data_IF_089794921323
#
_entry.id   IF_089794921323
#
_cell.length_a   1.000
_cell.length_b   1.000
_cell.length_c   1.000
_cell.angle_alpha   90.00
_cell.angle_beta   90.00
_cell.angle_gamma   90.00
#
_symmetry.space_group_name_H-M   'P 1'
#
loop_
_entity.id
_entity.type
_entity.pdbx_description
1 polymer ?
#
# COMPACT_ATOMS: atom_id res chain seq x y z
N UNK A 1 14.49 -7.69 -22.20
CA UNK A 1 14.60 -7.89 -20.40
C UNK A 1 13.55 -6.82 -19.91
N UNK A 2 12.46 -7.70 -19.64
CA UNK A 2 11.40 -6.53 -18.83
C UNK A 2 11.15 -7.58 -17.50
N UNK A 3 11.20 -6.57 -16.52
CA UNK A 3 11.17 -7.15 -14.84
C UNK A 3 9.61 -6.84 -14.52
N UNK A 4 9.29 -8.41 -13.80
CA UNK A 4 8.02 -9.05 -13.13
C UNK A 4 7.43 -7.23 -12.44
N UNK A 5 6.74 -7.21 -12.78
CA UNK A 5 5.82 -6.53 -11.45
C UNK A 5 4.47 -6.81 -10.78
N UNK A 6 5.01 -7.37 -9.68
CA UNK A 6 4.02 -7.99 -8.70
C UNK A 6 3.09 -6.69 -8.04
N UNK A 7 1.82 -6.77 -8.24
CA UNK A 7 0.95 -6.49 -7.70
C UNK A 7 1.13 -6.43 -5.80
N UNK A 8 1.46 -5.07 -5.94
CA UNK A 8 1.60 -4.70 -4.19
C UNK A 8 0.23 -4.59 -3.57
N UNK A 9 0.00 -4.80 -2.15
CA UNK A 9 -0.90 -4.13 -1.42
C UNK A 9 -0.31 -3.53 -0.44
N UNK A 10 0.06 -2.03 -0.65
CA UNK A 10 0.27 -0.21 0.08
C UNK A 10 0.64 0.00 -0.91
N UNK A 11 1.21 -0.17 -2.07
CA UNK A 11 2.37 1.06 -2.42
C UNK A 11 1.79 1.30 -4.20
N UNK A 12 1.66 2.14 -4.84
CA UNK A 12 0.40 2.23 -5.79
C UNK A 12 0.34 1.41 -7.22
N UNK A 13 -0.91 1.75 -7.45
CA UNK A 13 -0.93 0.31 -8.73
C UNK A 13 -0.85 0.37 -9.72
N UNK A 14 0.18 0.41 -9.96
CA UNK A 14 0.84 0.51 -11.52
C UNK A 14 -0.15 -0.42 -12.29
N UNK A 15 -1.16 0.31 -13.10
CA UNK A 15 -2.04 -0.73 -14.27
C UNK A 15 -1.29 -1.98 -14.44
N UNK A 16 -2.43 -3.01 -14.46
CA UNK A 16 -1.76 -4.38 -14.63
C UNK A 16 -2.03 -4.62 -16.02
N UNK A 17 -1.65 -4.83 -17.19
CA UNK A 17 -1.72 -5.83 -18.51
C UNK A 17 -1.79 -7.19 -17.99
N UNK A 18 -1.90 -7.90 -18.51
CA UNK A 18 -2.72 -9.19 -18.42
C UNK A 18 -1.23 -10.45 -17.51
N UNK A 19 -1.24 -10.21 -15.96
CA UNK A 19 0.04 -10.94 -15.57
C UNK A 19 0.20 -12.41 -15.72
N UNK A 20 1.94 -12.53 -15.72
CA UNK A 20 1.87 -13.68 -15.19
C UNK A 20 1.84 -14.17 -13.83
N UNK A 21 1.43 -14.41 -12.78
CA UNK A 21 1.42 -14.60 -11.51
C UNK A 21 2.67 -15.31 -11.21
N UNK A 22 3.22 -14.12 -10.08
CA UNK A 22 4.60 -13.90 -9.25
C UNK A 22 4.64 -15.41 -8.55
N UNK A 23 5.64 -15.89 -8.65
CA UNK A 23 5.82 -17.35 -7.47
C UNK A 23 5.30 -16.57 -5.99
N UNK A 24 4.48 -17.92 -5.60
CA UNK A 24 4.31 -17.49 -4.41
C UNK A 24 5.39 -17.84 -3.23
N UNK A 25 4.97 -16.71 -2.45
CA UNK A 25 5.76 -16.86 -1.37
C UNK A 25 6.05 -18.24 -0.08
N UNK A 26 7.17 -18.35 -0.34
CA UNK A 26 7.74 -19.33 0.92
C UNK A 26 7.34 -18.84 2.34
N UNK A 27 7.65 -17.66 2.25
CA UNK A 27 7.69 -17.73 4.19
C UNK A 27 6.82 -16.26 3.89
N UNK A 28 5.78 -15.58 4.86
CA UNK A 28 5.49 -13.84 5.43
C UNK A 28 6.36 -13.55 6.89
N UNK A 29 7.04 -12.97 6.60
CA UNK A 29 7.76 -12.23 7.64
C UNK A 29 7.03 -10.88 7.98
N UNK A 30 6.48 -10.88 9.63
CA UNK A 30 6.21 -9.26 10.16
C UNK A 30 7.20 -8.60 11.33
N UNK A 31 7.48 -7.64 11.33
CA UNK A 31 8.36 -7.07 11.93
C UNK A 31 7.80 -5.61 12.69
N UNK A 32 8.26 -5.47 13.70
CA UNK A 32 7.93 -4.09 14.38
C UNK A 32 6.70 -3.55 14.88
N UNK A 33 6.55 -2.20 15.38
CA UNK A 33 5.26 -2.06 16.09
C UNK A 33 5.12 -2.97 17.17
N UNK A 34 4.12 -2.99 18.86
CA UNK A 34 4.01 -3.40 19.35
C UNK A 34 3.50 -4.67 18.96
N UNK A 35 2.25 -4.94 17.96
CA UNK A 35 1.69 -5.93 17.73
C UNK A 35 0.31 -6.31 18.86
N UNK A 36 -0.06 -4.60 19.23
CA UNK A 36 -1.42 -4.98 20.30
C UNK A 36 -2.43 -5.45 19.94
N UNK A 37 -2.46 -5.33 18.54
CA UNK A 37 -4.09 -6.26 18.29
C UNK A 37 -3.61 -7.88 17.19
N UNK A 38 -2.63 -8.36 17.54
CA UNK A 38 -1.94 -9.66 16.57
C UNK A 38 -1.84 -8.99 15.21
N UNK A 39 -1.98 -7.81 14.61
CA UNK A 39 -1.63 -7.52 13.41
C UNK A 39 -0.23 -7.98 12.87
N UNK A 40 0.93 -7.84 13.74
CA UNK A 40 2.11 -8.51 13.17
C UNK A 40 2.30 -10.20 13.99
N UNK A 41 1.18 -10.93 14.21
CA UNK A 41 0.76 -12.80 14.08
C UNK A 41 0.34 -13.03 13.45
N UNK A 42 1.34 -13.28 11.80
CA UNK A 42 1.11 -13.94 10.92
C UNK A 42 0.68 -15.55 10.93
N UNK A 43 -0.83 -16.22 10.87
CA UNK A 43 -1.19 -17.17 11.22
C UNK A 43 -0.22 -18.46 10.24
N UNK A 44 -0.11 -19.51 10.73
CA UNK A 44 0.65 -20.84 10.18
C UNK A 44 0.28 -21.42 8.42
N UNK A 45 -1.26 -20.87 8.86
CA UNK A 45 -1.34 -21.49 7.11
C UNK A 45 -0.94 -20.53 6.16
N UNK A 46 -0.05 -19.42 6.47
CA UNK A 46 0.38 -18.03 5.96
C UNK A 46 1.72 -18.20 5.50
N UNK A 47 2.08 -19.35 6.04
CA UNK A 47 3.74 -18.77 5.67
C UNK A 47 4.20 -19.53 4.44
N UNK A 48 3.14 -20.26 3.79
CA UNK A 48 3.63 -20.14 2.12
C UNK A 48 2.37 -20.23 1.34
N UNK A 49 2.57 -20.01 -0.27
CA UNK A 49 1.48 -19.69 -0.85
C UNK A 49 0.54 -18.18 -0.98
N UNK A 50 1.54 -17.41 -0.52
CA UNK A 50 0.82 -15.51 -0.48
C UNK A 50 1.25 -15.29 -1.18
N UNK A 51 0.39 -14.42 -2.12
CA UNK A 51 0.23 -13.60 -3.17
C UNK A 51 0.85 -12.17 -2.89
N UNK A 52 -0.28 -11.39 -1.91
CA UNK A 52 0.13 -10.25 -1.78
C UNK A 52 -0.35 -10.04 0.00
N UNK A 53 0.04 -9.24 0.50
CA UNK A 53 -0.42 -8.75 2.12
C UNK A 53 -0.70 -7.45 2.06
N UNK A 54 -1.81 -6.69 2.98
CA UNK A 54 -1.94 -5.85 3.09
C UNK A 54 -2.50 -5.75 4.58
N UNK A 55 -1.86 -4.38 5.03
CA UNK A 55 -1.72 -4.12 6.49
C UNK A 55 -2.63 -2.67 6.67
N UNK A 56 -3.77 -3.51 7.37
CA UNK A 56 -4.49 -2.35 8.33
C UNK A 56 -3.66 -2.17 9.79
N UNK A 57 -5.05 -1.31 10.10
CA UNK A 57 -3.74 -0.66 11.89
C UNK A 57 -3.92 -1.89 12.57
N UNK A 58 -5.65 -2.52 12.88
CA UNK A 58 -5.32 -3.42 13.97
C UNK A 58 -5.30 -4.80 13.36
N UNK A 59 -5.44 -5.01 11.96
CA UNK A 59 -5.51 -6.56 11.47
C UNK A 59 -4.58 -6.64 9.94
N UNK A 60 -4.42 -7.74 9.99
CA UNK A 60 -3.71 -8.04 8.38
C UNK A 60 -4.71 -9.01 7.45
N UNK A 61 -4.66 -8.52 5.97
CA UNK A 61 -5.09 -9.47 5.30
C UNK A 61 -3.80 -10.06 4.13
N UNK A 62 -4.53 -11.21 3.67
CA UNK A 62 -3.76 -12.05 2.64
C UNK A 62 -4.22 -12.70 1.71
N UNK A 63 -4.05 -12.26 0.31
CA UNK A 63 -4.45 -13.28 -0.62
C UNK A 63 -3.66 -14.35 -1.01
N UNK A 64 -4.19 -15.68 -1.03
CA UNK A 64 -3.77 -16.62 -1.93
C UNK A 64 -4.97 -17.55 -2.28
N UNK A 65 -4.16 -17.68 -3.41
CA UNK A 65 -4.83 -18.33 -4.86
C UNK A 65 -6.42 -18.00 -5.19
N UNK A 66 -6.40 -16.38 -4.85
CA UNK A 66 -7.48 -16.05 -5.29
C UNK A 66 -8.78 -15.40 -4.17
N UNK A 67 -8.29 -16.33 -2.65
CA UNK A 67 -8.45 -16.11 -1.72
C UNK A 67 -8.23 -15.41 -0.45
N UNK A 68 -9.11 -14.41 -0.17
CA UNK A 68 -8.95 -13.65 1.13
C UNK A 68 -8.86 -14.36 2.84
N UNK A 69 -8.03 -14.45 3.31
CA UNK A 69 -7.49 -14.62 4.79
C UNK A 69 -7.11 -13.25 5.49
N UNK A 70 -7.47 -13.18 6.39
CA UNK A 70 -7.04 -12.31 7.49
C UNK A 70 -7.16 -12.81 8.84
N UNK A 71 -6.17 -11.91 9.65
CA UNK A 71 -5.61 -12.11 11.25
C UNK A 71 -5.51 -10.84 11.48
N UNK A 72 -5.32 -10.68 13.24
CA UNK A 72 -5.41 -9.70 14.23
C UNK A 72 -7.04 -9.47 14.71
N UNK A 73 -7.43 -7.98 14.94
CA UNK A 73 -8.37 -7.40 15.99
C UNK A 73 -9.52 -7.61 14.88
N UNK A 74 -10.98 -7.80 15.02
CA UNK A 74 -11.81 -7.67 14.52
C UNK A 74 -13.11 -6.95 14.68
N UNK A 75 -12.91 -5.50 15.54
CA UNK A 75 -13.86 -4.93 16.23
C UNK A 75 -15.09 -4.51 15.86
N UNK A 76 -14.93 -4.59 14.29
CA UNK A 76 -15.46 -3.69 13.20
C UNK A 76 -15.97 -4.38 12.34
N UNK A 77 -15.80 -5.59 11.95
CA UNK A 77 -16.16 -7.02 11.41
C UNK A 77 -15.20 -6.63 10.38
N UNK A 78 -14.04 -5.85 10.03
CA UNK A 78 -13.04 -6.00 9.22
C UNK A 78 -12.06 -7.29 8.86
N UNK A 79 -12.72 -8.71 9.59
CA UNK A 79 -12.21 -9.91 9.63
C UNK A 79 -13.32 -10.44 9.16
N UNK A 80 -14.22 -10.00 9.04
CA UNK A 80 -16.00 -10.96 8.73
C UNK A 80 -16.02 -11.17 7.34
N UNK A 81 -14.92 -11.83 6.53
CA UNK A 81 -14.90 -12.12 5.26
C UNK A 81 -16.57 -11.79 4.24
N UNK A 82 -16.67 -11.43 3.10
CA UNK A 82 -17.84 -11.30 2.87
C UNK A 82 -17.46 -12.94 1.71
N UNK A 83 -18.31 -13.59 0.88
CA UNK A 83 -18.52 -14.98 0.56
C UNK A 83 -17.48 -15.12 -0.80
N UNK A 84 -18.47 -13.26 -1.72
CA UNK A 84 -17.27 -13.15 -2.54
C UNK A 84 -15.64 -13.13 -2.48
N UNK A 85 -15.27 -12.98 -1.31
CA UNK A 85 -13.59 -13.35 -1.12
C UNK A 85 -13.26 -14.29 -0.88
N UNK A 86 -13.65 -15.29 -1.04
CA UNK A 86 -13.39 -16.92 -0.61
C UNK A 86 -12.93 -17.55 -1.65
N UNK A 87 -12.73 -16.75 -2.99
CA UNK A 87 -11.83 -17.14 -4.53
C UNK A 87 -12.21 -15.94 -5.81
N UNK A 88 -11.26 -16.16 -6.54
CA UNK A 88 -10.86 -15.31 -7.86
C UNK A 88 -10.78 -14.22 -7.28
N UNK A 89 -10.06 -13.91 -6.35
CA UNK A 89 -10.06 -12.16 -5.97
C UNK A 89 -8.53 -11.51 -6.57
N UNK A 90 -8.77 -10.85 -7.34
CA UNK A 90 -7.42 -10.51 -7.74
C UNK A 90 -6.20 -9.46 -7.31
N UNK A 91 -6.74 -8.60 -6.19
CA UNK A 91 -5.99 -7.52 -4.89
C UNK A 91 -6.47 -7.64 -3.98
N UNK A 92 -5.97 -7.19 -3.02
CA UNK A 92 -6.89 -6.87 -1.61
C UNK A 92 -5.61 -5.25 -0.85
N UNK A 93 -6.49 -4.43 -0.23
CA UNK A 93 -6.24 -3.47 0.28
C UNK A 93 -6.92 -3.64 1.66
N UNK A 94 -5.98 -2.38 2.89
CA UNK A 94 -6.43 -2.07 4.22
C UNK A 94 -6.62 -0.89 4.96
N UNK A 95 -7.35 -0.43 5.37
CA UNK A 95 -7.68 0.43 5.95
C UNK A 95 -7.28 0.46 6.91
N UNK A 96 -7.77 1.14 7.99
CA UNK A 96 -7.61 1.33 9.59
C UNK A 96 -8.47 -0.14 10.46
N UNK A 97 -10.04 0.49 9.86
CA UNK A 97 -10.66 -0.59 10.43
C UNK A 97 -11.83 -1.33 9.42
N UNK A 98 -11.34 -1.30 8.27
CA UNK A 98 -11.87 -1.57 6.83
C UNK A 98 -11.05 -2.32 5.98
N UNK A 99 -11.85 -2.91 4.81
CA UNK A 99 -10.66 -4.03 4.04
C UNK A 99 -11.49 -4.13 3.27
N UNK A 100 -10.50 -4.36 1.66
CA UNK A 100 -10.44 -3.71 0.46
C UNK A 100 -10.20 -5.02 0.09
N UNK A 101 -11.36 -5.71 -1.44
CA UNK A 101 -10.74 -6.60 -2.72
C UNK A 101 -11.09 -6.52 -3.56
N UNK A 102 -10.18 -6.32 -4.53
CA UNK A 102 -10.56 -5.64 -5.78
C UNK A 102 -10.97 -7.44 -6.97
N UNK A 103 -11.88 -7.82 -7.58
CA UNK A 103 -12.29 -8.81 -8.01
C UNK A 103 -13.10 -8.64 -9.34
N UNK A 104 -12.54 -9.68 -10.16
CA UNK A 104 -13.11 -9.16 -12.18
C UNK A 104 -13.35 -7.95 -12.28
N UNK A 105 -13.02 -6.84 -11.79
CA UNK A 105 -13.09 -5.30 -11.91
C UNK A 105 -14.40 -4.66 -10.85
N UNK A 106 -14.53 -5.36 -10.04
CA UNK A 106 -15.53 -4.89 -9.04
C UNK A 106 -14.39 -4.71 -7.69
N UNK A 107 -15.12 -3.78 -6.82
CA UNK A 107 -14.54 -3.34 -5.23
C UNK A 107 -15.57 -4.15 -4.71
N UNK A 108 -15.24 -5.03 -3.47
CA UNK A 108 -15.08 -5.14 -2.49
C UNK A 108 -14.89 -4.93 -1.11
N UNK A 109 -16.39 -4.24 -0.71
CA UNK A 109 -15.36 -3.24 1.06
C UNK A 109 -16.07 -3.86 2.38
N UNK A 110 -15.38 -3.79 3.22
CA UNK A 110 -16.52 -4.35 4.27
C UNK A 110 -15.17 -3.66 5.85
N UNK A 111 -16.23 -4.04 6.87
CA UNK A 111 -15.59 -3.37 8.13
C UNK A 111 -16.32 -2.14 8.47
N UNK A 112 -15.51 -1.17 9.23
CA UNK A 112 -16.65 -0.06 10.19
C UNK A 112 -16.48 0.67 8.16
N UNK A 113 -17.88 1.51 8.70
CA UNK A 113 -18.21 2.47 7.83
C UNK A 113 -19.12 3.69 8.11
N UNK A 114 -18.55 3.86 9.35
CA UNK A 114 -19.12 5.68 10.30
C UNK A 114 -18.56 6.71 9.31
N UNK A 115 -17.73 6.67 8.09
CA UNK A 115 -17.61 7.72 7.46
C UNK A 115 -17.84 7.30 6.13
N UNK A 116 -18.93 6.25 6.11
CA UNK A 116 -19.29 5.93 4.43
C UNK A 116 -17.66 5.07 3.46
N UNK A 117 -16.68 4.51 4.65
CA UNK A 117 -15.54 4.09 3.51
C UNK A 117 -16.02 2.11 2.89
N UNK A 118 -16.79 1.98 3.35
CA UNK A 118 -17.62 0.81 2.62
C UNK A 118 -18.19 0.85 2.19
N UNK A 119 -19.15 1.90 1.70
CA UNK A 119 -20.14 2.64 0.48
C UNK A 119 -19.77 3.13 -0.88
N UNK A 120 -19.30 1.63 -1.47
CA UNK A 120 -18.71 1.74 -2.78
C UNK A 120 -19.85 1.95 -3.68
N UNK A 121 -18.88 3.13 -4.51
CA UNK A 121 -19.60 3.97 -5.63
C UNK A 121 -20.12 3.41 -6.63
N UNK A 122 -21.29 3.63 -7.40
CA UNK A 122 -21.45 2.72 -8.66
C UNK A 122 -20.46 2.89 -9.67
N UNK A 123 -19.55 3.91 -10.21
CA UNK A 123 -18.50 3.77 -11.15
C UNK A 123 -17.68 2.63 -10.32
N UNK A 124 -17.26 2.28 -8.93
CA UNK A 124 -16.08 1.57 -8.53
C UNK A 124 -16.58 0.08 -8.39
N UNK A 125 -18.11 0.01 -9.37
CA UNK A 125 -18.47 -1.47 -9.18
C UNK A 125 -18.24 -2.48 -10.42
N UNK A 126 -17.55 -1.73 -11.17
CA UNK A 126 -17.04 -2.61 -12.60
C UNK A 126 -15.43 -1.70 -13.54
N UNK A 127 -15.16 -2.50 -13.65
CA UNK A 127 -13.55 -2.27 -14.61
C UNK A 127 -12.76 -1.17 -13.77
N UNK A 128 -12.57 -1.60 -12.83
CA UNK A 128 -11.76 -1.05 -11.29
C UNK A 128 -10.73 -2.24 -11.92
N UNK A 129 -9.55 -0.85 -12.49
CA UNK A 129 -8.14 -1.48 -12.02
C UNK A 129 -7.23 -1.58 -11.20
N UNK A 130 -7.81 -1.50 -10.10
CA UNK A 130 -6.70 -1.61 -9.02
C UNK A 130 -7.16 -0.39 -7.87
N UNK A 131 -7.17 -0.93 -6.39
CA UNK A 131 -7.35 -0.27 -5.29
C UNK A 131 -6.43 -0.02 -3.92
N UNK A 132 -6.49 1.06 -3.41
CA UNK A 132 -5.49 1.72 -2.02
C UNK A 132 -6.71 1.88 -0.92
N UNK A 133 -6.05 1.14 0.03
CA UNK A 133 -7.02 1.22 1.54
C UNK A 133 -6.03 2.30 2.37
N UNK A 134 -6.63 3.59 2.67
CA UNK A 134 -5.89 4.90 2.96
C UNK A 134 -6.56 5.43 4.53
N UNK A 135 -6.10 4.88 5.61
CA UNK A 135 -6.97 4.77 7.08
C UNK A 135 -8.26 4.83 7.10
N UNK A 136 -9.16 5.63 6.94
CA UNK A 136 -10.69 5.93 6.47
C UNK A 136 -11.09 6.38 5.00
N UNK A 137 -10.63 6.32 4.06
CA UNK A 137 -10.52 6.29 3.15
C UNK A 137 -10.20 4.98 2.02
N UNK A 138 -11.23 5.03 1.05
CA UNK A 138 -11.26 4.31 -0.18
C UNK A 138 -10.60 4.94 -1.30
N UNK A 139 -9.67 3.91 -2.13
CA UNK A 139 -9.41 4.87 -3.71
C UNK A 139 -9.54 3.41 -4.39
N UNK A 140 -10.15 3.81 -5.32
CA UNK A 140 -10.08 2.99 -6.95
C UNK A 140 -9.64 3.69 -7.69
N UNK A 141 -8.76 2.92 -8.52
CA UNK A 141 -8.43 3.43 -10.04
C UNK A 141 -9.28 2.87 -11.20
N UNK A 142 -9.97 3.57 -12.18
CA UNK A 142 -10.78 2.95 -13.28
C UNK A 142 -10.24 3.54 -14.12
N UNK A 143 -9.60 2.98 -15.61
CA UNK A 143 -9.43 3.75 -16.92
C UNK A 143 -8.93 5.01 -16.71
N UNK A 144 -7.72 5.05 -15.89
CA UNK A 144 -6.84 6.26 -15.47
C UNK A 144 -7.33 7.58 -15.05
N UNK A 145 -8.89 7.00 -14.29
CA UNK A 145 -9.96 7.71 -12.90
C UNK A 145 -9.72 7.53 -11.75
N UNK A 146 -9.00 8.29 -10.67
CA UNK A 146 -9.15 8.04 -9.84
C UNK A 146 -10.50 8.57 -8.90
N UNK A 147 -11.13 7.44 -8.17
CA UNK A 147 -12.67 7.21 -7.60
C UNK A 147 -12.24 7.16 -5.81
N UNK A 148 -12.56 8.48 -5.33
CA UNK A 148 -12.42 8.37 -3.67
C UNK A 148 -13.63 8.46 -2.95
N UNK A 149 -13.58 7.59 -1.80
CA UNK A 149 -14.85 7.45 -1.20
C UNK A 149 -14.71 7.14 0.32
N UNK A 150 -15.41 7.74 1.29
CA UNK A 150 -15.13 7.62 3.15
C UNK A 150 -14.44 9.23 3.59
N UNK A 151 -14.23 9.24 4.37
CA UNK A 151 -13.78 10.57 5.30
C UNK A 151 -13.13 11.22 4.15
N UNK A 152 -13.66 12.30 4.09
CA UNK A 152 -13.19 13.67 3.68
C UNK A 152 -12.91 15.08 4.49
N UNK A 153 -11.58 14.91 5.30
CA UNK A 153 -11.03 15.46 5.82
C UNK A 153 -10.09 16.42 5.05
N UNK A 154 -10.39 17.62 5.19
CA UNK A 154 -9.31 18.40 4.30
C UNK A 154 -9.58 18.56 2.72
N UNK A 155 -11.05 17.97 2.43
CA UNK A 155 -10.93 17.39 0.76
C UNK A 155 -10.28 16.40 0.22
N UNK A 156 -9.73 15.34 1.17
CA UNK A 156 -9.46 14.06 0.80
C UNK A 156 -10.04 13.51 -0.30
N UNK A 157 -11.13 12.98 -0.41
CA UNK A 157 -11.69 12.58 -1.16
C UNK A 157 -12.44 13.03 -2.41
N UNK A 158 -11.78 14.72 -2.29
CA UNK A 158 -11.91 15.76 -3.27
C UNK A 158 -11.05 15.53 -4.63
N UNK A 159 -11.27 14.24 -5.37
CA UNK A 159 -10.15 13.93 -6.34
C UNK A 159 -9.71 15.44 -7.13
N UNK A 160 -8.42 16.02 -6.98
CA UNK A 160 -8.41 16.57 -7.82
C UNK A 160 -8.31 16.58 -9.53
N UNK A 161 -8.67 17.59 -10.27
CA UNK A 161 -9.01 17.44 -11.62
C UNK A 161 -7.99 16.87 -12.46
N UNK A 162 -6.70 17.16 -11.90
CA UNK A 162 -5.50 16.34 -12.76
C UNK A 162 -5.79 14.97 -12.66
N UNK A 163 -6.38 14.68 -11.93
CA UNK A 163 -6.28 13.50 -11.24
C UNK A 163 -7.22 12.38 -11.94
N UNK A 164 -8.52 12.80 -12.67
CA UNK A 164 -9.74 12.92 -13.07
C UNK A 164 -9.23 11.66 -14.49
N UNK A 165 -8.16 11.52 -15.17
CA UNK A 165 -7.49 10.74 -15.93
C UNK A 165 -6.22 10.53 -16.50
N UNK A 166 -5.29 9.53 -16.72
CA UNK A 166 -4.36 8.97 -17.44
C UNK A 166 -3.46 8.77 -16.16
N UNK A 167 -4.10 8.91 -15.06
CA UNK A 167 -3.48 8.18 -13.89
C UNK A 167 -3.58 6.81 -14.33
N UNK A 168 -1.62 6.46 -13.59
CA UNK A 168 -1.36 5.25 -13.77
C UNK A 168 -0.83 4.31 -12.39
N UNK A 169 -1.24 5.06 -11.35
CA UNK A 169 -1.16 4.63 -10.24
C UNK A 169 -1.38 5.48 -9.38
N UNK A 170 -2.46 4.98 -7.87
CA UNK A 170 -2.53 5.94 -7.00
C UNK A 170 -2.33 5.12 -5.32
N UNK A 171 -2.03 5.65 -4.66
CA UNK A 171 -2.01 4.99 -2.96
C UNK A 171 -2.69 6.13 -2.30
N UNK A 172 -2.58 6.08 -1.38
CA UNK A 172 -2.95 6.67 0.31
C UNK A 172 -2.88 6.64 1.20
N UNK A 173 -2.63 7.32 2.27
CA UNK A 173 -2.39 7.32 3.74
C UNK A 173 -3.55 8.23 4.30
N UNK A 174 -3.56 8.04 5.91
CA UNK A 174 -4.89 8.70 6.86
C UNK A 174 -5.21 9.88 6.33
N UNK A 175 -4.19 10.81 5.76
CA UNK A 175 -4.77 12.21 5.52
C UNK A 175 -3.86 12.40 4.08
N UNK A 176 -3.96 12.03 3.60
CA UNK A 176 -3.58 11.87 1.58
C UNK A 176 -3.28 11.32 1.35
N UNK A 177 -3.67 11.45 -0.19
CA UNK A 177 -3.67 10.90 -1.13
C UNK A 177 -2.74 11.30 -2.77
N UNK A 178 -2.44 10.33 -3.36
CA UNK A 178 -1.18 10.58 -4.66
C UNK A 178 -2.01 9.56 -5.59
N UNK A 179 -1.71 10.13 -7.06
CA UNK A 179 -1.83 9.79 -7.97
C UNK A 179 -0.31 9.92 -9.09
N UNK A 180 0.05 8.95 -9.99
CA UNK A 180 0.69 9.22 -10.65
C UNK A 180 0.40 9.44 -12.39
N UNK A 181 0.89 10.37 -13.24
CA UNK A 181 0.22 11.01 -13.98
C UNK A 181 1.29 11.29 -15.11
N UNK A 182 1.63 10.38 -15.76
CA UNK A 182 3.18 10.51 -16.83
C UNK A 182 4.09 10.63 -16.40
N UNK A 183 4.47 10.22 -15.00
CA UNK A 183 5.28 9.89 -14.38
C UNK A 183 5.59 10.46 -13.23
N UNK A 184 4.72 12.18 -13.01
CA UNK A 184 4.33 12.85 -12.23
C UNK A 184 3.38 12.67 -11.41
N UNK A 185 3.93 12.99 -9.87
CA UNK A 185 2.96 12.90 -8.60
C UNK A 185 2.35 13.83 -8.75
N UNK A 186 0.74 13.07 -8.68
CA UNK A 186 -0.21 14.58 -7.87
C UNK A 186 -0.75 14.03 -6.36
N UNK A 187 -0.47 15.32 -5.78
CA UNK A 187 -1.24 14.38 -4.16
C UNK A 187 -1.51 15.93 -3.87
N UNK A 188 -2.68 15.34 -2.76
CA UNK A 188 -3.18 15.85 -1.92
C UNK A 188 -4.04 15.84 -0.88
N UNK A 189 -4.85 16.67 0.01
CA UNK A 189 -5.30 16.15 1.33
C UNK A 189 -4.07 17.01 2.35
N UNK A 190 -3.74 16.51 3.51
CA UNK A 190 -2.88 17.32 4.33
C UNK A 190 -1.88 17.91 4.25
N UNK A 191 -1.39 19.05 3.88
CA UNK A 191 -0.19 19.16 3.96
C UNK A 191 0.98 20.16 5.49
N UNK A 192 0.21 19.30 6.51
CA UNK A 192 1.05 20.28 7.63
C UNK A 192 2.35 20.41 7.61
N UNK A 193 2.78 19.32 7.14
CA UNK A 193 4.20 18.96 7.23
C UNK A 193 4.85 19.41 6.02
N UNK A 194 4.48 19.63 4.98
CA UNK A 194 4.95 19.83 3.25
C UNK A 194 4.58 18.39 2.95
N UNK A 195 4.34 17.40 3.49
CA UNK A 195 3.74 16.21 2.86
C UNK A 195 2.98 15.56 1.51
N UNK A 196 2.55 16.78 1.11
CA UNK A 196 2.26 17.08 -0.01
C UNK A 196 2.45 18.30 -1.14
N UNK A 197 3.37 19.30 -0.79
CA UNK A 197 4.46 19.55 -1.54
C UNK A 197 5.08 19.03 -2.70
N UNK A 198 4.94 18.39 -3.69
CA UNK A 198 5.78 17.54 -4.24
C UNK A 198 6.74 17.99 -4.63
N UNK A 199 8.11 17.55 -4.76
CA UNK A 199 9.29 18.22 -5.50
C UNK A 199 9.51 18.19 -6.65
N UNK A 200 10.11 18.96 -7.22
CA UNK A 200 10.94 19.36 -8.59
C UNK A 200 11.24 17.62 -9.02
N UNK A 201 11.97 16.81 -8.39
CA UNK A 201 12.50 15.73 -9.05
C UNK A 201 11.40 14.48 -9.46
N UNK A 202 10.26 14.85 -8.53
CA UNK A 202 8.90 14.17 -8.49
C UNK A 202 8.07 14.22 -9.13
N UNK A 203 8.16 14.95 -10.44
CA UNK A 203 7.05 15.62 -11.16
C UNK A 203 7.58 15.07 -12.61
N UNK A 204 8.24 14.12 -13.07
CA UNK A 204 8.45 13.16 -13.90
C UNK A 204 9.38 11.79 -13.36
N UNK A 205 8.79 10.61 -13.99
CA UNK A 205 9.65 9.76 -14.43
C UNK A 205 9.68 8.42 -13.07
N UNK A 206 8.42 9.23 -12.08
CA UNK A 206 8.26 8.51 -11.07
C UNK A 206 7.07 6.90 -11.30
N UNK A 207 8.01 5.97 -11.11
CA UNK A 207 7.11 4.87 -11.43
C UNK A 207 5.74 4.46 -9.98
N UNK A 208 6.38 4.63 -8.81
CA UNK A 208 5.21 4.46 -8.09
C UNK A 208 5.78 5.65 -6.12
N UNK A 209 4.59 5.78 -5.63
CA UNK A 209 3.99 6.35 -4.93
C UNK A 209 3.55 5.79 -3.65
N UNK A 210 4.32 5.99 -2.11
CA UNK A 210 4.17 5.31 -1.13
C UNK A 210 3.36 6.73 0.22
N UNK A 211 2.15 7.03 0.83
CA UNK A 211 1.85 7.41 1.81
C UNK A 211 2.69 7.45 3.18
N UNK A 212 3.17 8.09 3.89
CA UNK A 212 3.03 8.07 5.42
C UNK A 212 2.14 8.73 5.85
N UNK A 213 2.08 8.88 7.20
CA UNK A 213 1.21 9.98 8.23
C UNK A 213 1.51 11.40 7.68
N UNK A 214 2.92 11.55 7.56
CA UNK A 214 3.25 12.58 7.72
C UNK A 214 4.05 13.08 6.74
N UNK A 215 4.48 11.83 6.14
CA UNK A 215 5.72 12.00 4.89
C UNK A 215 5.22 11.21 3.68
N UNK A 216 6.16 11.24 2.58
CA UNK A 216 5.45 10.92 1.02
C UNK A 216 7.23 10.22 0.69
N UNK A 217 6.69 9.40 -0.42
CA UNK A 217 8.24 8.13 -1.05
C UNK A 217 7.48 8.44 -2.03
N UNK A 218 8.71 8.53 -3.22
CA UNK A 218 8.62 8.35 -4.86
C UNK A 218 9.33 7.65 -4.77
N UNK A 219 8.93 6.27 -5.87
CA UNK A 219 10.15 5.57 -6.98
C UNK A 219 10.12 6.35 -8.29
N UNK A 220 11.56 6.77 -8.83
CA UNK A 220 11.61 6.94 -10.02
C UNK A 220 13.04 6.34 -10.27
N UNK A 221 12.95 5.80 -11.18
CA UNK A 221 13.94 4.82 -11.97
C UNK A 221 14.87 3.70 -10.76
N UNK A 222 14.51 3.57 -9.90
CA UNK A 222 14.90 2.95 -9.00
C UNK A 222 16.05 4.01 -7.25
N UNK A 223 15.77 4.88 -7.48
CA UNK A 223 15.54 6.06 -6.85
C UNK A 223 14.54 6.64 -5.36
N UNK A 224 14.70 6.29 -4.45
CA UNK A 224 13.82 6.57 -3.70
C UNK A 224 14.05 8.43 -3.50
N UNK A 225 13.03 8.81 -3.32
CA UNK A 225 12.71 10.47 -3.10
C UNK A 225 11.57 10.56 -1.76
N UNK A 226 11.95 11.07 -0.81
CA UNK A 226 10.81 11.63 0.43
C UNK A 226 10.63 12.76 0.43
N UNK A 227 9.51 13.39 0.80
CA UNK A 227 9.63 14.82 1.36
C UNK A 227 8.31 14.64 2.29
N UNK A 228 8.22 15.52 3.00
CA UNK A 228 7.45 15.62 4.07
C UNK A 228 8.10 15.82 5.82
N UNK A 229 7.38 15.51 6.87
CA UNK A 229 7.95 15.39 8.51
C UNK A 229 9.36 15.05 7.98
N UNK A 230 10.21 15.09 9.04
CA UNK A 230 11.33 14.64 9.11
C UNK A 230 12.32 14.36 10.78
N UNK A 231 10.68 14.47 11.67
CA UNK A 231 11.23 14.90 12.87
C UNK A 231 11.81 13.03 13.71
N UNK A 232 11.47 11.85 12.79
CA UNK A 232 11.73 10.73 13.56
C UNK A 232 12.69 10.18 12.02
N UNK A 233 13.25 11.15 11.30
CA UNK A 233 13.63 10.63 10.27
C UNK A 233 13.43 10.18 9.16
N UNK A 234 12.22 10.45 9.05
CA UNK A 234 11.38 9.74 7.72
C UNK A 234 11.60 9.93 6.47
N UNK A 235 11.92 11.19 6.11
CA UNK A 235 12.72 11.34 5.01
C UNK A 235 14.14 11.39 4.59
N UNK A 236 15.02 11.03 6.01
CA UNK A 236 16.69 10.81 6.10
C UNK A 236 16.64 9.48 4.77
N UNK A 237 16.77 9.18 3.73
CA UNK A 237 16.67 8.13 3.12
C UNK A 237 18.07 7.96 3.21
N UNK A 238 18.06 6.49 3.17
CA UNK A 238 19.52 5.59 3.34
C UNK A 238 20.40 5.94 2.03
N UNK A 239 21.47 6.02 1.74
CA UNK A 239 22.45 5.83 0.95
C UNK A 239 22.13 4.39 -0.29
N UNK A 240 21.94 3.40 0.26
CA UNK A 240 21.98 2.35 -0.71
C UNK A 240 20.43 2.36 -1.23
N UNK A 241 18.98 3.18 -0.76
CA UNK A 241 17.82 3.44 -1.16
C UNK A 241 17.61 4.21 -2.56
N UNK A 242 19.19 4.82 -2.68
CA UNK A 242 18.94 5.85 -3.64
C UNK A 242 19.65 5.46 -5.04
N UNK A 243 19.32 3.90 -5.61
CA UNK A 243 19.64 3.40 -6.78
C UNK A 243 19.46 1.94 -6.76
N UNK A 244 18.42 1.05 -7.63
CA UNK A 244 18.50 -0.27 -7.85
C UNK A 244 17.14 -0.40 -6.78
N UNK A 245 16.80 0.28 -6.31
CA UNK A 245 15.27 -0.16 -5.64
C UNK A 245 14.41 -0.54 -6.83
N UNK A 246 13.63 -1.86 -6.52
CA UNK A 246 12.34 -2.30 -7.50
C UNK A 246 11.33 -1.66 -6.76
N UNK A 247 11.44 -1.49 -5.11
CA UNK A 247 9.47 -1.32 -4.50
C UNK A 247 10.03 -0.59 -3.34
N UNK A 248 8.89 0.31 -3.01
CA UNK A 248 8.36 1.06 -1.96
C UNK A 248 7.62 0.47 -0.80
N UNK A 249 7.37 1.41 0.40
CA UNK A 249 6.06 0.68 0.82
C UNK A 249 6.16 1.93 2.36
N UNK A 250 5.27 2.43 2.75
CA UNK A 250 5.10 3.43 3.94
C UNK A 250 4.13 3.26 5.09
N UNK A 251 4.93 2.90 5.91
CA UNK A 251 4.21 3.12 7.35
C UNK A 251 3.29 4.06 8.12
N UNK A 252 3.01 4.28 9.16
CA UNK A 252 2.61 5.68 9.42
C UNK A 252 3.70 7.35 9.14
N UNK A 253 4.96 6.12 9.68
CA UNK A 253 6.11 7.14 10.65
C UNK A 253 7.15 6.19 10.19
N UNK A 254 7.19 5.51 9.16
CA UNK A 254 8.47 4.41 8.77
C UNK A 254 8.01 4.56 7.26
N UNK A 255 9.45 3.63 6.77
CA UNK A 255 9.13 3.56 5.50
C UNK A 255 10.49 2.49 4.90
N UNK A 256 9.84 1.85 3.77
CA UNK A 256 10.43 0.44 3.52
C UNK A 256 10.79 0.26 1.91
N UNK A 257 11.90 0.02 1.39
CA UNK A 257 12.32 -0.44 0.22
C UNK A 257 12.77 -1.40 0.30
N UNK A 258 12.56 -2.24 -1.14
CA UNK A 258 13.08 -3.58 -1.56
C UNK A 258 14.41 -3.48 -2.39
N UNK A 259 15.57 -3.92 -2.08
CA UNK A 259 16.74 -3.47 -3.27
C UNK A 259 17.20 -5.22 -3.18
N UNK A 260 17.06 -5.73 -4.60
CA UNK A 260 17.86 -7.31 -4.86
C UNK A 260 17.23 -8.06 -3.90
N UNK A 261 15.94 -8.12 -3.40
CA UNK A 261 15.98 -9.04 -2.50
C UNK A 261 15.87 -8.83 -1.35
N UNK A 262 16.45 -7.50 -0.78
CA UNK A 262 17.10 -6.55 0.64
C UNK A 262 15.86 -6.07 0.88
N UNK A 263 15.39 -6.28 1.90
CA UNK A 263 14.63 -4.82 2.89
C UNK A 263 15.26 -3.78 3.38
N UNK A 264 15.05 -2.49 2.56
CA UNK A 264 15.95 -1.40 3.52
C UNK A 264 14.83 -0.44 4.37
N UNK A 265 14.82 -0.14 5.96
CA UNK A 265 13.92 0.34 6.40
C UNK A 265 14.44 1.64 7.15
N UNK A 266 13.65 2.76 7.19
CA UNK A 266 14.06 3.90 7.83
C UNK A 266 13.14 4.73 8.75
N UNK A 267 13.30 5.54 9.48
CA UNK A 267 12.24 6.18 10.19
C UNK A 267 11.80 5.80 11.29
N UNK A 268 11.20 6.82 12.20
CA UNK A 268 10.90 5.78 13.97
C UNK A 268 11.91 5.49 14.13
N UNK A 269 13.07 4.96 14.34
CA UNK A 269 14.12 4.00 15.14
C UNK A 269 14.18 2.66 14.81
N UNK A 270 13.53 2.70 12.88
CA UNK A 270 13.23 1.47 11.89
C UNK A 270 14.77 1.93 11.47
N UNK A 271 15.78 0.91 10.88
CA UNK A 271 17.12 0.93 10.49
C UNK A 271 17.57 -0.53 10.08
N UNK A 272 18.67 -0.73 9.43
CA UNK A 272 18.94 -2.05 8.65
C UNK A 272 19.54 -2.80 9.83
N UNK A 273 19.83 -1.96 11.11
CA UNK A 273 20.21 -2.91 12.45
C UNK A 273 18.87 -3.62 13.19
N UNK A 274 17.45 -2.90 13.05
CA UNK A 274 16.54 -2.85 13.96
C UNK A 274 15.37 -4.02 12.69
N UNK A 275 16.26 -4.36 11.07
CA UNK A 275 15.27 -5.78 10.55
C UNK A 275 15.73 -6.85 10.61
N UNK A 276 15.02 -7.50 10.89
CA UNK A 276 15.47 -9.18 10.65
C UNK A 276 15.80 -9.46 9.68
N UNK A 277 17.06 -10.73 10.07
CA UNK A 277 18.02 -11.20 9.24
C UNK A 277 17.29 -11.95 8.16
N UNK A 278 16.18 -11.97 8.17
CA UNK A 278 15.18 -13.10 7.59
C UNK A 278 14.75 -12.34 6.64
N UNK A 279 15.00 -11.08 5.74
CA UNK A 279 14.63 -10.12 5.22
C UNK A 279 15.72 -9.53 4.72
N UNK A 280 16.78 -10.08 4.90
CA UNK A 280 17.87 -9.39 4.38
C UNK A 280 18.45 -10.06 2.99
N UNK A 281 17.34 -11.06 2.38
CA UNK A 281 18.04 -11.29 1.43
C UNK A 281 16.69 -11.93 0.93
N UNK A 282 16.12 -12.93 -0.42
CA UNK A 282 15.32 -13.31 -0.96
C UNK A 282 13.80 -12.79 -1.00
N UNK A 283 13.68 -11.90 -0.47
CA UNK A 283 12.53 -10.96 -0.70
C UNK A 283 11.82 -10.32 -1.86
N UNK A 284 10.78 -10.94 -2.19
CA UNK A 284 10.08 -10.77 -3.20
C UNK A 284 9.39 -9.62 -3.29
N UNK A 285 8.28 -9.78 -2.32
CA UNK A 285 7.39 -8.23 -2.14
C UNK A 285 7.40 -7.96 -0.61
N UNK A 286 7.43 -6.35 -0.47
CA UNK A 286 7.10 -5.72 0.69
C UNK A 286 5.54 -5.17 1.19
N UNK A 287 5.16 -5.46 2.24
CA UNK A 287 3.92 -4.04 2.53
C UNK A 287 4.23 -3.52 4.02
N UNK A 288 3.23 -2.78 3.71
CA UNK A 288 3.63 -1.80 5.12
C UNK A 288 2.24 -1.63 5.53
N UNK A 289 1.66 -1.84 6.94
CA UNK A 289 0.81 -1.47 7.61
C UNK A 289 1.31 0.22 8.58
N UNK A 290 0.36 0.58 9.24
CA UNK A 290 0.48 1.54 10.06
C UNK A 290 1.63 1.71 10.80
N UNK A 291 2.01 0.25 11.74
CA UNK A 291 2.53 -0.23 12.32
C UNK A 291 3.52 -1.47 12.46
N UNK A 292 2.90 -2.05 11.09
CA UNK A 292 3.75 -3.60 11.32
C UNK A 292 4.52 -3.68 9.92
N UNK A 293 5.34 -3.91 9.66
CA UNK A 293 6.34 -4.17 8.48
C UNK A 293 6.35 -5.46 8.11
N UNK A 294 5.90 -6.13 6.93
CA UNK A 294 5.64 -7.56 5.87
C UNK A 294 6.42 -7.50 4.88
N UNK A 295 7.14 -8.54 4.61
CA UNK A 295 7.60 -9.38 3.75
C UNK A 295 7.77 -10.04 3.56
N UNK A 296 7.14 -10.54 1.70
CA UNK A 296 6.74 -12.11 1.03
C UNK A 296 8.29 -12.63 0.84
N UNK A 297 8.51 -13.71 1.52
CA UNK A 297 10.03 -14.40 0.81
C UNK A 297 9.29 -15.65 0.13
N UNK A 298 10.67 -15.38 -1.31
CA UNK A 298 10.59 -16.90 -1.93
C UNK A 298 11.73 -17.04 -2.31
#
# INVERSE_FOLDING_TARGET
MSGLLAVMAGGPAAAAEPSVVAPAADAVISWGGNNDYGEGTVPAELKSGVDAIAGGYVHGLALKDGRVLGWGANFDGQLTMPAATQSGVDAIAAGDDHSLALKDGEVIAWGSDEYGQTDVPAEARSGVDAIAGAGLVSLALKDGEVIAWGRDWNGLTTVPAEALSGVTATSGSLYTAFAVKNGGVIAWGDNYFGQTTVPAEARSGVDEVAGGLFHSLALKGGKVIAWGDNRYSQTTVPQEALSGVSAIASGEWYSLALKNGKVLAWGSGRSDASTPSSVKSGVTAIAAGPNSAYALKG
#
